data_IF_165206381077
#
_entry.id   IF_165206381077
#
_cell.length_a   1.000
_cell.length_b   1.000
_cell.length_c   1.000
_cell.angle_alpha   90.00
_cell.angle_beta   90.00
_cell.angle_gamma   90.00
#
_symmetry.space_group_name_H-M   'P 1'
#
loop_
_entity.id
_entity.type
_entity.pdbx_description
1 polymer ?
#
# COMPACT_ATOMS: atom_id res chain seq x y z
N UNK A 1 -7.71 -23.45 -1.93
CA UNK A 1 -8.66 -22.02 -0.85
C UNK A 1 -8.93 -22.44 0.49
N UNK A 2 -7.57 -22.67 0.89
CA UNK A 2 -7.72 -22.71 2.48
C UNK A 2 -7.95 -21.47 3.23
N UNK A 3 -9.34 -21.44 3.88
CA UNK A 3 -9.72 -20.26 4.22
C UNK A 3 -8.83 -19.90 5.74
N UNK A 4 -8.33 -18.35 5.62
CA UNK A 4 -7.39 -17.68 6.79
C UNK A 4 -7.26 -18.43 7.90
N UNK A 5 -8.70 -18.72 8.93
CA UNK A 5 -9.03 -19.12 10.10
C UNK A 5 -7.90 -20.35 10.61
N UNK A 6 -7.20 -21.12 10.19
CA UNK A 6 -6.55 -22.74 10.41
C UNK A 6 -4.84 -21.65 10.03
N UNK A 7 -4.22 -20.52 9.73
CA UNK A 7 -3.01 -20.53 9.80
C UNK A 7 -2.06 -20.49 11.08
N UNK A 8 -1.47 -21.49 11.19
CA UNK A 8 -0.91 -21.57 12.33
C UNK A 8 0.08 -20.62 13.15
N UNK A 9 0.79 -19.86 12.55
CA UNK A 9 1.01 -18.44 12.52
C UNK A 9 0.47 -17.45 13.44
N UNK A 10 -0.95 -17.64 12.50
CA UNK A 10 -1.53 -16.21 12.96
C UNK A 10 -2.65 -16.74 14.62
N UNK A 11 -2.94 -18.03 14.46
CA UNK A 11 -3.84 -18.85 15.93
C UNK A 11 -2.93 -18.89 16.91
N UNK A 12 -1.31 -18.50 16.49
CA UNK A 12 -0.16 -18.17 17.60
C UNK A 12 -0.16 -17.06 18.00
N UNK A 13 0.14 -15.91 17.09
CA UNK A 13 0.17 -14.75 17.36
C UNK A 13 -1.33 -14.01 17.97
N UNK A 14 -2.24 -14.41 17.72
CA UNK A 14 -3.49 -14.08 18.93
C UNK A 14 -3.38 -14.84 19.95
N UNK A 15 -3.08 -15.60 20.32
CA UNK A 15 -3.03 -16.17 21.56
C UNK A 15 -1.89 -15.54 22.33
N UNK A 16 -0.70 -15.11 21.87
CA UNK A 16 0.02 -14.41 22.37
C UNK A 16 -0.38 -12.67 22.48
N UNK A 17 -0.74 -12.37 22.01
CA UNK A 17 -1.32 -10.94 22.00
C UNK A 17 -2.10 -10.98 23.06
N UNK A 18 -3.48 -11.58 23.66
CA UNK A 18 -4.16 -12.27 24.25
C UNK A 18 -3.33 -12.22 25.47
N UNK A 19 -2.06 -12.64 25.82
CA UNK A 19 -1.21 -12.87 27.03
C UNK A 19 -0.48 -11.84 27.01
N UNK A 20 -0.94 -10.37 26.23
CA UNK A 20 -0.19 -8.99 26.27
C UNK A 20 1.61 -8.73 25.72
N UNK A 21 1.40 -9.92 24.79
CA UNK A 21 2.70 -10.03 24.04
C UNK A 21 2.58 -8.45 22.70
N UNK A 22 3.43 -7.91 22.31
CA UNK A 22 3.60 -7.12 21.70
C UNK A 22 4.23 -7.27 19.73
N UNK A 23 3.65 -7.01 18.80
CA UNK A 23 4.27 -7.48 17.31
C UNK A 23 4.36 -6.61 16.69
N UNK A 24 5.51 -6.08 15.94
CA UNK A 24 5.72 -5.23 14.87
C UNK A 24 5.98 -6.35 13.21
N UNK A 25 5.19 -5.19 12.73
CA UNK A 25 6.18 -5.98 10.79
C UNK A 25 7.10 -5.38 10.41
N UNK A 26 7.40 -5.54 9.82
CA UNK A 26 8.78 -5.30 8.66
C UNK A 26 8.03 -5.75 7.40
N UNK A 27 8.29 -4.44 6.09
CA UNK A 27 7.74 -4.73 5.04
C UNK A 27 9.07 -4.62 4.12
N UNK A 28 9.60 -5.01 3.24
CA UNK A 28 11.15 -5.33 2.80
C UNK A 28 11.21 -5.33 1.57
N UNK A 29 11.87 -5.32 0.22
CA UNK A 29 12.03 -5.61 -0.80
C UNK A 29 13.40 -6.20 -0.67
N UNK A 30 13.69 -7.07 -0.41
CA UNK A 30 15.26 -7.96 -0.18
C UNK A 30 16.03 -8.26 -1.77
N UNK A 31 15.53 -8.25 -2.79
CA UNK A 31 15.78 -8.25 -4.11
C UNK A 31 16.40 -6.99 -4.48
N UNK A 32 16.44 -5.43 -3.88
CA UNK A 32 15.88 -4.55 -4.14
C UNK A 32 15.66 -4.11 -5.70
N UNK A 33 14.45 -5.32 -5.98
CA UNK A 33 13.90 -4.53 -7.65
C UNK A 33 13.08 -3.38 -7.02
N UNK A 34 12.62 -3.39 -8.56
CA UNK A 34 12.30 -1.73 -8.78
C UNK A 34 10.40 -2.04 -8.72
N UNK A 35 10.19 -1.70 -8.13
CA UNK A 35 8.50 -1.56 -7.87
C UNK A 35 7.59 -2.34 -6.78
N UNK A 36 6.89 -2.53 -6.55
CA UNK A 36 6.47 -3.27 -5.41
C UNK A 36 6.05 -4.89 -5.61
N UNK A 37 7.20 -5.75 -5.99
CA UNK A 37 6.73 -7.10 -6.26
C UNK A 37 8.34 -7.25 -5.81
N UNK A 38 8.26 -8.59 -5.21
CA UNK A 38 9.41 -9.26 -4.46
C UNK A 38 9.75 -8.64 -2.76
N UNK A 39 8.54 -8.22 -2.31
CA UNK A 39 8.14 -7.90 -0.88
C UNK A 39 8.29 -8.91 -0.34
N UNK A 40 8.81 -9.05 1.11
CA UNK A 40 8.61 -9.89 1.52
C UNK A 40 8.03 -9.45 3.30
N UNK A 41 7.42 -10.12 4.13
CA UNK A 41 6.69 -9.54 5.61
C UNK A 41 7.46 -9.90 6.37
N UNK A 42 7.96 -9.37 7.12
CA UNK A 42 8.70 -10.77 8.39
C UNK A 42 7.74 -9.75 9.73
N UNK A 43 7.70 -10.74 10.54
CA UNK A 43 6.76 -10.30 11.74
C UNK A 43 8.04 -10.48 13.15
N UNK A 44 8.13 -9.65 14.13
CA UNK A 44 8.60 -9.34 14.79
C UNK A 44 8.06 -9.31 16.46
N UNK A 45 8.60 -10.03 17.47
CA UNK A 45 8.17 -9.53 19.20
C UNK A 45 8.89 -8.20 19.10
N UNK A 46 8.08 -6.76 19.77
CA UNK A 46 8.85 -5.78 20.57
C UNK A 46 10.05 -6.34 21.33
N UNK A 47 11.06 -5.27 20.98
CA UNK A 47 12.78 -5.77 21.57
C UNK A 47 13.17 -7.34 21.41
N UNK A 48 13.02 -7.68 20.26
CA UNK A 48 13.60 -9.08 19.62
C UNK A 48 14.59 -8.88 18.89
N UNK A 49 15.93 -9.16 18.89
CA UNK A 49 16.81 -9.17 17.84
C UNK A 49 16.39 -9.72 16.24
N UNK A 50 15.14 -10.92 16.63
CA UNK A 50 15.06 -11.96 15.51
C UNK A 50 13.70 -11.79 14.79
N UNK A 51 12.94 -11.66 13.47
CA UNK A 51 12.07 -12.04 13.63
C UNK A 51 11.43 -13.91 13.90
N UNK A 52 10.08 -13.69 14.09
CA UNK A 52 9.57 -14.71 14.78
C UNK A 52 9.33 -15.23 13.20
N UNK A 53 8.83 -14.60 12.10
CA UNK A 53 9.09 -15.67 10.97
C UNK A 53 8.95 -13.98 9.88
N UNK A 54 9.44 -15.18 8.41
CA UNK A 54 9.61 -13.73 7.19
C UNK A 54 9.34 -14.77 5.87
N UNK A 55 8.56 -14.34 5.34
CA UNK A 55 8.01 -14.88 4.47
C UNK A 55 7.20 -14.08 3.13
N UNK A 56 7.33 -14.26 1.78
CA UNK A 56 6.80 -13.54 1.05
C UNK A 56 5.64 -12.99 1.15
N UNK A 57 5.26 -11.38 0.49
CA UNK A 57 4.13 -10.70 0.72
C UNK A 57 3.07 -11.47 0.68
N UNK A 58 1.68 -12.06 1.70
CA UNK A 58 0.59 -12.23 1.55
C UNK A 58 -0.46 -11.43 1.93
N UNK A 59 -1.21 -10.74 1.04
CA UNK A 59 -2.29 -9.95 1.38
C UNK A 59 -3.05 -10.28 2.46
N UNK A 60 -3.44 -11.83 2.52
CA UNK A 60 -4.62 -12.30 3.91
C UNK A 60 -3.78 -12.36 5.15
N UNK A 61 -2.51 -12.53 5.19
CA UNK A 61 -1.97 -12.27 6.07
C UNK A 61 -1.53 -11.50 6.64
N UNK A 62 -1.06 -10.33 6.11
CA UNK A 62 -1.29 -9.17 5.85
C UNK A 62 -2.99 -8.25 6.78
N UNK A 63 -3.90 -8.35 5.96
CA UNK A 63 -5.34 -8.40 6.18
C UNK A 63 -5.29 -8.36 8.00
N UNK A 64 -5.23 -9.76 8.40
CA UNK A 64 -5.24 -10.49 9.72
C UNK A 64 -4.51 -9.71 10.60
N UNK A 65 -3.44 -9.64 9.95
CA UNK A 65 -2.36 -8.71 10.91
C UNK A 65 -2.73 -7.08 11.29
N UNK A 66 -3.26 -6.36 10.10
CA UNK A 66 -3.71 -5.24 10.45
C UNK A 66 -5.50 -5.56 11.86
N UNK A 67 -6.20 -6.66 11.36
CA UNK A 67 -7.04 -6.43 12.59
C UNK A 67 -6.56 -7.19 13.53
N UNK A 68 -5.48 -7.37 13.99
CA UNK A 68 -5.02 -7.74 15.27
C UNK A 68 -4.09 -6.46 15.95
N UNK A 69 -4.29 -5.28 14.92
CA UNK A 69 -3.72 -3.95 15.30
C UNK A 69 -2.70 -3.85 14.93
N UNK A 70 -1.45 -5.25 14.63
CA UNK A 70 -0.28 -4.71 14.51
C UNK A 70 0.63 -4.09 13.48
N UNK A 71 1.29 -2.98 14.05
CA UNK A 71 1.41 -2.06 13.11
C UNK A 71 2.95 -2.51 12.83
N UNK A 72 3.26 -1.64 11.35
CA UNK A 72 5.71 -1.62 10.88
C UNK A 72 5.89 -1.02 12.06
N UNK A 73 7.08 -1.40 12.22
CA UNK A 73 8.13 -1.26 13.07
C UNK A 73 8.74 0.07 13.18
N UNK A 74 8.11 0.80 11.88
CA UNK A 74 8.68 2.04 11.32
C UNK A 74 7.69 2.50 10.35
N UNK A 75 7.97 3.95 10.13
CA UNK A 75 6.97 4.68 9.02
C UNK A 75 7.38 4.28 7.35
N UNK A 76 8.62 3.70 7.13
CA UNK A 76 8.64 3.45 5.93
C UNK A 76 8.23 2.35 5.52
N UNK A 77 8.59 1.48 6.39
CA UNK A 77 7.76 -0.26 6.51
C UNK A 77 6.21 0.28 6.77
N UNK A 78 5.83 1.34 7.21
CA UNK A 78 4.17 1.07 6.78
C UNK A 78 3.87 1.66 5.76
N UNK A 79 4.41 2.57 5.12
CA UNK A 79 4.43 3.15 3.97
C UNK A 79 4.60 1.97 2.72
N UNK A 80 5.60 1.04 2.70
CA UNK A 80 5.90 0.40 2.00
C UNK A 80 4.20 -0.90 1.76
N UNK A 81 4.31 -1.35 3.07
CA UNK A 81 3.34 -1.75 3.89
C UNK A 81 1.77 -1.37 2.51
N UNK A 82 1.21 -0.51 3.06
CA UNK A 82 0.17 0.77 2.08
C UNK A 82 0.24 0.66 0.91
N UNK A 83 1.61 0.86 0.31
CA UNK A 83 1.77 0.94 -0.75
C UNK A 83 1.47 -0.31 -1.64
N UNK A 84 1.73 -1.43 -1.28
CA UNK A 84 1.43 -2.88 -1.54
C UNK A 84 -0.22 -3.40 -1.50
N UNK A 85 -0.33 -3.19 -0.32
CA UNK A 85 -1.89 -2.69 -0.50
C UNK A 85 -2.78 -2.29 -1.48
N UNK A 86 -2.26 -0.67 -2.04
CA UNK A 86 -2.69 -0.39 -3.01
C UNK A 86 -3.02 -1.00 -4.25
N UNK A 87 -1.55 -1.55 -4.56
CA UNK A 87 -1.20 -2.56 -5.86
C UNK A 87 -2.28 -3.50 -5.67
N UNK A 88 -2.38 -4.38 -4.17
CA UNK A 88 -3.26 -5.69 -4.59
C UNK A 88 -4.62 -5.37 -4.47
N UNK A 89 -5.06 -4.37 -4.46
CA UNK A 89 -6.53 -4.20 -4.31
C UNK A 89 -7.25 -3.59 -5.65
N UNK A 90 -5.98 -2.43 -5.97
CA UNK A 90 -6.62 -2.03 -7.76
C UNK A 90 -6.11 -2.71 -8.52
N UNK A 91 -5.17 -4.36 -8.62
CA UNK A 91 -5.03 -5.10 -9.79
C UNK A 91 -6.60 -5.54 -10.43
N UNK A 92 -7.48 -5.89 -9.52
CA UNK A 92 -8.92 -6.11 -9.99
C UNK A 92 -9.04 -4.80 -10.93
N UNK A 93 -9.40 -3.88 -10.64
CA UNK A 93 -9.76 -2.60 -11.26
C UNK A 93 -8.91 -2.29 -12.47
N UNK A 94 -7.44 -1.93 -12.42
CA UNK A 94 -6.83 -2.48 -13.42
C UNK A 94 -6.97 -3.10 -14.38
N UNK A 95 -6.90 -4.40 -14.28
CA UNK A 95 -7.18 -5.68 -15.13
C UNK A 95 -9.03 -4.52 -15.92
N UNK A 96 -9.80 -5.14 -15.12
CA UNK A 96 -11.22 -4.22 -15.80
C UNK A 96 -10.90 -3.13 -16.49
N UNK A 97 -10.31 -1.96 -16.25
CA UNK A 97 -10.28 -0.83 -17.66
C UNK A 97 -9.63 -0.95 -18.01
N UNK A 98 -8.51 -1.69 -17.99
CA UNK A 98 -6.78 -1.26 -18.47
C UNK A 98 -6.15 -0.39 -17.92
N UNK A 99 -4.96 -0.45 -18.01
CA UNK A 99 -3.68 0.32 -17.40
C UNK A 99 -3.83 1.81 -17.69
N UNK A 100 -4.16 1.86 -19.49
CA UNK A 100 -3.92 2.86 -19.50
C UNK A 100 -5.25 3.91 -19.17
N UNK A 101 -6.15 3.75 -19.16
CA UNK A 101 -7.25 4.27 -18.88
C UNK A 101 -7.29 4.63 -17.21
N UNK A 102 -7.11 3.60 -16.69
CA UNK A 102 -6.78 4.07 -15.10
C UNK A 102 -5.72 4.74 -14.86
N UNK A 103 -4.59 4.75 -15.33
CA UNK A 103 -3.94 5.51 -15.33
C UNK A 103 -4.12 7.18 -15.56
N UNK A 104 -4.79 7.68 -16.46
CA UNK A 104 -5.20 9.10 -16.48
C UNK A 104 -6.12 9.02 -15.10
N UNK A 105 -7.41 8.23 -14.92
CA UNK A 105 -8.32 8.54 -14.15
C UNK A 105 -7.61 8.54 -12.68
N UNK A 106 -6.83 7.50 -12.48
CA UNK A 106 -5.84 8.14 -11.11
C UNK A 106 -5.09 9.46 -11.15
N UNK A 107 -4.63 9.72 -11.68
CA UNK A 107 -4.00 10.93 -12.52
C UNK A 107 -4.76 12.08 -12.24
N UNK A 108 -6.16 12.41 -12.64
CA UNK A 108 -6.99 13.48 -12.39
C UNK A 108 -7.65 12.95 -11.36
N UNK A 109 -7.85 12.35 -10.81
CA UNK A 109 -8.20 11.62 -9.09
C UNK A 109 -7.33 12.45 -8.40
N UNK A 110 -6.09 12.34 -8.35
CA UNK A 110 -4.95 12.77 -7.57
C UNK A 110 -5.02 14.33 -7.56
N UNK A 111 -5.54 14.40 -8.63
CA UNK A 111 -4.78 16.47 -9.48
C UNK A 111 -6.12 16.78 -8.11
N UNK A 112 -7.60 16.47 -8.69
CA UNK A 112 -8.89 17.18 -8.33
C UNK A 112 -8.89 17.15 -6.55
N UNK A 113 -8.13 16.05 -6.52
CA UNK A 113 -8.18 15.40 -4.51
C UNK A 113 -7.49 16.80 -4.21
N UNK A 114 -6.22 17.79 -4.65
CA UNK A 114 -5.62 18.21 -4.42
C UNK A 114 -4.27 17.76 -3.34
N UNK A 115 -4.10 16.56 -3.66
CA UNK A 115 -3.04 15.25 -3.10
C UNK A 115 -2.24 15.77 -4.04
N UNK A 116 -1.50 15.99 -5.31
CA UNK A 116 -0.55 16.71 -6.39
C UNK A 116 -0.21 17.81 -5.29
N UNK A 117 -0.41 18.40 -4.33
CA UNK A 117 0.24 19.31 -3.89
C UNK A 117 1.15 19.01 -2.58
N UNK A 118 1.09 17.79 -2.41
CA UNK A 118 2.21 17.15 -1.72
C UNK A 118 2.91 16.53 -2.11
N UNK A 119 4.75 17.37 -1.58
CA UNK A 119 5.59 17.16 -2.24
C UNK A 119 6.21 15.73 -2.93
N UNK A 120 5.71 14.78 -1.83
CA UNK A 120 6.77 13.13 -3.02
C UNK A 120 5.20 13.03 -4.29
N UNK A 121 3.95 13.13 -3.71
CA UNK A 121 2.80 12.94 -4.81
C UNK A 121 3.11 13.57 -6.00
N UNK A 122 3.71 14.83 -6.06
CA UNK A 122 3.67 15.84 -6.88
C UNK A 122 4.71 15.60 -7.49
N UNK A 123 6.04 15.29 -6.88
CA UNK A 123 7.20 14.28 -7.98
C UNK A 123 6.91 13.44 -8.75
N UNK A 124 6.33 12.44 -8.38
CA UNK A 124 5.90 11.22 -8.82
C UNK A 124 4.86 11.79 -9.94
N UNK A 125 3.94 12.95 -10.57
CA UNK A 125 3.09 13.09 -10.94
C UNK A 125 3.42 14.06 -11.65
N UNK A 126 4.16 14.54 -11.59
CA UNK A 126 5.44 15.78 -12.29
C UNK A 126 5.90 14.98 -14.05
N UNK A 127 6.45 13.66 -13.44
CA UNK A 127 7.15 12.35 -14.06
C UNK A 127 5.72 11.96 -14.98
N UNK A 128 4.49 11.51 -14.23
CA UNK A 128 3.51 10.71 -15.30
C UNK A 128 2.80 11.62 -16.06
N UNK A 129 3.43 11.47 -17.51
CA UNK A 129 2.59 12.40 -18.24
C UNK A 129 1.03 11.21 -18.55
N UNK A 130 -0.25 12.23 -18.57
CA UNK A 130 -1.13 11.39 -18.89
C UNK A 130 -1.84 12.17 -19.57
N UNK A 131 -2.67 11.90 -21.03
CA UNK A 131 -3.52 12.52 -21.74
C UNK A 131 -4.66 12.93 -20.96
N UNK A 132 -5.61 13.97 -21.09
CA UNK A 132 -7.10 14.20 -20.70
C UNK A 132 -7.74 12.53 -20.58
N UNK A 133 -8.71 12.41 -20.09
CA UNK A 133 -9.79 11.80 -19.76
C UNK A 133 -11.13 11.91 -20.08
N UNK A 134 -12.03 11.52 -20.65
CA UNK A 134 -13.40 11.54 -20.64
C UNK A 134 -13.74 11.18 -19.90
N UNK A 135 -14.86 12.19 -19.28
CA UNK A 135 -15.48 11.89 -18.05
C UNK A 135 -16.91 12.01 -17.78
N UNK A 136 -17.18 10.29 -18.96
CA UNK A 136 -18.37 9.50 -18.72
C UNK A 136 -19.06 8.73 -17.81
N UNK A 137 -19.77 7.97 -17.87
CA UNK A 137 -20.10 7.16 -16.33
C UNK A 137 -19.14 6.13 -15.91
N UNK A 138 -17.73 5.55 -17.04
CA UNK A 138 -17.03 4.76 -16.54
C UNK A 138 -16.41 5.13 -16.09
N UNK A 139 -15.87 6.20 -16.51
CA UNK A 139 -14.61 7.74 -16.02
C UNK A 139 -15.02 7.40 -14.10
N UNK A 140 -16.62 7.78 -13.90
CA UNK A 140 -16.83 7.76 -12.63
C UNK A 140 -17.10 6.48 -11.86
N UNK A 141 -17.47 5.53 -12.45
CA UNK A 141 -17.23 4.28 -11.90
C UNK A 141 -15.94 3.86 -11.89
N UNK A 142 -14.46 3.98 -12.48
CA UNK A 142 -13.19 3.56 -12.17
C UNK A 142 -12.77 4.60 -10.69
N UNK A 143 -12.95 5.93 -11.06
CA UNK A 143 -12.38 6.81 -10.18
C UNK A 143 -13.33 6.90 -8.74
N UNK A 144 -14.57 6.19 -8.72
CA UNK A 144 -15.23 5.93 -7.46
C UNK A 144 -14.47 4.55 -6.83
N UNK A 145 -14.18 3.86 -7.63
CA UNK A 145 -13.84 2.46 -7.33
C UNK A 145 -12.22 2.77 -6.76
N UNK A 146 -11.63 3.60 -7.11
CA UNK A 146 -10.03 3.85 -6.26
C UNK A 146 -10.24 4.76 -5.41
N UNK A 147 -10.99 5.91 -5.61
CA UNK A 147 -11.43 6.44 -4.39
C UNK A 147 -11.90 5.81 -2.95
N UNK A 148 -12.67 4.43 -3.16
CA UNK A 148 -12.74 3.91 -2.57
C UNK A 148 -11.92 2.94 -1.55
N UNK A 149 -10.74 2.34 -2.18
CA UNK A 149 -9.92 1.68 -1.90
C UNK A 149 -8.84 2.72 -1.55
N UNK A 150 -8.65 3.87 -1.47
CA UNK A 150 -8.00 5.13 -1.24
C UNK A 150 -8.17 5.25 0.20
N UNK A 151 -9.72 5.49 0.19
CA UNK A 151 -10.40 6.31 1.69
C UNK A 151 -10.84 4.45 2.64
N UNK A 152 -10.43 3.16 2.04
CA UNK A 152 -10.56 2.30 3.02
C UNK A 152 -8.85 2.14 3.71
N UNK A 153 -8.29 2.36 2.64
CA UNK A 153 -6.59 2.23 3.53
C UNK A 153 -6.97 3.17 4.52
N UNK A 154 -7.00 4.93 4.52
CA UNK A 154 -6.96 5.77 5.38
C UNK A 154 -7.90 5.09 6.88
N UNK A 155 -8.83 4.78 6.67
CA UNK A 155 -9.53 3.55 7.90
C UNK A 155 -8.68 2.80 8.04
N UNK A 156 -8.21 1.82 7.66
CA UNK A 156 -7.25 1.10 8.59
C UNK A 156 -6.72 1.76 9.07
N UNK A 157 -5.68 2.76 9.00
CA UNK A 157 -4.38 3.50 9.42
C UNK A 157 -5.33 4.05 10.62
N UNK A 158 -6.58 4.67 10.63
CA UNK A 158 -7.02 5.51 11.65
C UNK A 158 -7.90 4.55 12.73
N UNK A 159 -8.51 3.67 12.19
CA UNK A 159 -9.57 2.90 13.13
C UNK A 159 -8.92 1.60 13.26
N UNK A 160 -8.48 0.90 12.69
CA UNK A 160 -7.26 -0.33 13.07
C UNK A 160 -6.23 -0.46 13.70
N UNK A 161 -5.00 0.26 12.72
CA UNK A 161 -3.92 0.48 13.29
C UNK A 161 -3.86 2.06 14.55
N UNK A 162 -5.15 2.50 14.69
CA UNK A 162 -5.05 3.83 15.50
C UNK A 162 -3.99 4.93 15.11
N UNK A 163 -3.54 4.98 14.38
CA UNK A 163 -3.12 5.54 13.82
C UNK A 163 -3.39 7.46 13.91
N UNK A 164 -2.44 8.26 14.62
CA UNK A 164 -3.45 9.62 14.75
C UNK A 164 -3.58 10.68 12.52
N UNK A 165 -4.12 11.45 12.92
CA UNK A 165 -4.17 11.92 11.81
C UNK A 165 -3.43 12.56 10.70
N UNK A 166 -1.83 12.80 10.78
CA UNK A 166 -0.87 13.34 10.82
C UNK A 166 0.02 12.43 10.55
N UNK A 167 -0.07 11.18 11.06
CA UNK A 167 1.15 10.46 10.78
C UNK A 167 0.29 9.43 9.61
N UNK A 168 -1.55 9.08 9.61
CA UNK A 168 -2.28 8.28 8.72
C UNK A 168 -1.40 9.54 7.31
N UNK A 169 -2.22 10.62 7.27
CA UNK A 169 -1.78 11.33 6.09
C UNK A 169 -0.22 11.44 5.19
N UNK A 170 0.67 10.95 6.40
CA UNK A 170 2.38 11.01 5.84
C UNK A 170 2.01 9.86 5.21
N UNK A 171 1.93 8.85 5.62
CA UNK A 171 1.62 7.04 5.40
C UNK A 171 1.12 6.84 4.28
N UNK A 172 -0.14 7.51 3.77
CA UNK A 172 -0.96 7.17 3.05
C UNK A 172 -0.52 7.82 1.66
N UNK A 173 0.28 9.62 1.93
CA UNK A 173 0.69 10.05 1.02
C UNK A 173 1.99 9.57 0.40
N UNK A 174 2.62 8.86 1.34
CA UNK A 174 4.16 8.66 0.98
C UNK A 174 3.35 6.78 -0.11
N UNK A 175 2.45 6.30 0.34
CA UNK A 175 2.14 4.86 -0.14
C UNK A 175 1.56 5.05 -2.00
N UNK A 176 0.87 5.97 -1.46
CA UNK A 176 0.27 6.83 -3.29
C UNK A 176 1.29 7.57 -3.83
N UNK A 177 2.39 7.95 -3.51
CA UNK A 177 3.29 8.72 -4.17
C UNK A 177 4.22 6.95 -4.83
N UNK A 178 4.50 6.39 -3.76
CA UNK A 178 5.39 4.95 -4.09
C UNK A 178 4.91 4.13 -4.83
N UNK A 179 2.60 4.00 -5.26
CA UNK A 179 2.11 2.99 -6.01
C UNK A 179 2.19 3.90 -7.27
N UNK A 180 1.90 5.35 -7.34
CA UNK A 180 2.27 6.04 -8.83
C UNK A 180 3.74 5.60 -9.28
N UNK A 181 4.52 5.98 -8.60
CA UNK A 181 6.27 6.03 -9.31
C UNK A 181 5.91 4.19 -9.33
N UNK A 182 6.12 3.47 -9.05
CA UNK A 182 6.11 1.81 -9.57
C UNK A 182 4.76 1.89 -11.28
N UNK A 183 3.64 2.68 -10.82
CA UNK A 183 2.37 1.80 -12.06
C UNK A 183 3.42 2.93 -13.38
N UNK A 184 3.55 4.11 -12.92
CA UNK A 184 4.95 4.79 -14.42
C UNK A 184 6.43 4.50 -14.21
N UNK A 185 6.53 3.46 -13.86
CA UNK A 185 8.22 2.98 -14.03
C UNK A 185 9.19 4.35 -13.90
N UNK A 186 8.27 5.27 -12.72
CA UNK A 186 9.23 6.25 -12.83
C UNK A 186 11.01 6.67 -11.99
N UNK A 187 10.97 5.91 -10.58
CA UNK A 187 12.35 5.73 -10.71
C UNK A 187 13.36 4.63 -11.67
N UNK A 188 12.52 3.89 -12.06
CA UNK A 188 13.64 2.72 -13.19
C UNK A 188 13.81 3.29 -13.57
N UNK A 189 12.62 4.61 -14.34
CA UNK A 189 13.24 5.74 -16.05
C UNK A 189 14.07 6.60 -15.47
N UNK A 190 14.49 6.95 -14.43
CA UNK A 190 15.13 7.93 -13.94
C UNK A 190 16.18 7.39 -13.52
N UNK A 191 17.22 6.03 -13.05
CA UNK A 191 18.25 5.44 -13.44
C UNK A 191 18.48 4.96 -14.10
N UNK A 192 17.50 4.79 -15.38
CA UNK A 192 18.31 4.62 -16.98
C UNK A 192 18.62 5.80 -17.57
N UNK A 193 18.46 7.22 -16.98
CA UNK A 193 18.57 8.73 -17.82
C UNK A 193 17.13 8.98 -18.49
N UNK A 194 16.39 8.32 -18.13
CA UNK A 194 15.04 8.31 -19.51
C UNK A 194 14.19 9.37 -18.94
N UNK A 195 14.23 10.13 -17.76
CA UNK A 195 13.72 11.10 -17.08
C UNK A 195 14.46 12.14 -16.74
#
# INVERSE_FOLDING_TARGET
MTTSANHPLLARLVAEIQHGQKFVVDVRNEDESFGLDGYQLSIWSVGSDKPISIFPWDSEINEELIDLKVRSKDLESETSRFAIRLRDELAATESRYGNGFFNRVLVDLVTESYLDKHPDIKDALDRAHSRQVERNSVYHECRDTIAYVIGKRSRELTRQLDYDETSMRKILSKAIARYIDNRFSLSQRKQMGLL
#
